data_IF_708873050240
#
_entry.id   IF_708873050240
#
_cell.length_a   1.000
_cell.length_b   1.000
_cell.length_c   1.000
_cell.angle_alpha   90.00
_cell.angle_beta   90.00
_cell.angle_gamma   90.00
#
_symmetry.space_group_name_H-M   'P 1'
#
loop_
_entity.id
_entity.type
_entity.pdbx_description
1 polymer ?
#
# COMPACT_ATOMS: atom_id res chain seq x y z
N UNK A 1 18.85 5.73 15.35
CA UNK A 1 17.47 6.79 14.73
C UNK A 1 18.68 8.12 14.24
N UNK A 2 18.39 8.78 13.35
CA UNK A 2 18.64 9.97 12.61
C UNK A 2 18.39 11.24 13.78
N UNK A 3 19.35 12.38 14.19
CA UNK A 3 19.42 13.18 14.74
C UNK A 3 19.06 14.53 14.24
N UNK A 4 17.76 15.38 13.70
CA UNK A 4 17.82 16.53 13.68
C UNK A 4 17.51 17.74 14.29
N UNK A 5 18.44 18.66 14.17
CA UNK A 5 18.26 19.76 14.82
C UNK A 5 17.45 20.78 14.10
N UNK A 6 16.51 21.62 15.35
CA UNK A 6 15.85 22.54 14.88
C UNK A 6 15.89 23.72 15.81
N UNK A 7 16.29 24.95 15.17
CA UNK A 7 16.31 25.80 16.15
C UNK A 7 14.81 26.95 16.19
N UNK A 8 14.51 26.88 17.45
CA UNK A 8 12.93 27.30 17.75
C UNK A 8 12.65 29.03 18.90
N UNK A 9 12.05 29.57 18.43
CA UNK A 9 11.83 30.86 19.72
C UNK A 9 10.65 30.37 20.42
N UNK A 10 11.11 30.85 22.17
CA UNK A 10 9.79 30.80 22.78
C UNK A 10 8.45 31.53 22.47
N UNK A 11 7.18 31.08 22.57
CA UNK A 11 6.68 32.12 22.84
C UNK A 11 6.15 32.45 23.69
N UNK A 12 5.74 33.88 23.91
CA UNK A 12 5.25 34.83 25.06
C UNK A 12 3.79 34.84 24.92
N UNK A 13 2.76 35.14 23.82
CA UNK A 13 1.55 35.21 23.23
C UNK A 13 1.04 33.93 22.65
N UNK A 14 0.03 34.01 23.37
CA UNK A 14 -0.59 32.73 23.06
C UNK A 14 -2.16 32.87 22.24
N UNK A 15 -2.78 32.45 21.16
CA UNK A 15 -3.65 32.97 20.70
C UNK A 15 -3.71 33.07 19.02
N UNK A 16 -5.37 33.36 18.52
CA UNK A 16 -5.47 33.36 16.77
C UNK A 16 -4.73 34.57 16.27
N UNK A 17 -4.93 35.92 17.20
CA UNK A 17 -4.28 37.05 16.36
C UNK A 17 -2.46 36.49 16.18
N UNK A 18 -1.56 36.00 17.44
CA UNK A 18 -0.40 36.18 17.02
C UNK A 18 0.00 34.58 16.02
N UNK A 19 -0.72 33.37 16.44
CA UNK A 19 -0.78 32.51 15.38
C UNK A 19 -0.73 32.96 13.68
N UNK A 20 -1.58 33.28 13.54
CA UNK A 20 -2.01 33.82 12.32
C UNK A 20 -0.60 35.22 11.94
N UNK A 21 -0.33 35.33 12.73
CA UNK A 21 0.75 36.78 12.30
C UNK A 21 2.19 35.43 12.31
N UNK A 22 2.18 34.71 12.70
CA UNK A 22 3.74 33.52 12.87
C UNK A 22 3.65 32.98 11.57
N UNK A 23 2.35 32.23 10.97
CA UNK A 23 2.20 31.75 9.90
C UNK A 23 2.34 32.60 8.71
N UNK A 24 2.17 34.24 8.78
CA UNK A 24 2.20 35.21 7.72
C UNK A 24 3.65 35.27 7.52
N UNK A 25 4.49 35.34 8.32
CA UNK A 25 6.06 35.45 8.60
C UNK A 25 6.89 34.81 8.47
N UNK A 26 5.91 33.49 7.55
CA UNK A 26 6.69 31.69 7.41
C UNK A 26 7.43 31.23 8.59
N UNK A 27 6.92 30.78 9.42
CA UNK A 27 7.17 30.75 10.80
C UNK A 27 5.88 29.29 11.12
N UNK A 28 6.25 28.58 11.86
CA UNK A 28 5.08 27.23 12.30
C UNK A 28 5.27 27.27 13.54
N UNK A 29 3.76 27.92 14.62
CA UNK A 29 3.42 27.54 15.73
C UNK A 29 4.21 25.48 16.26
N UNK A 30 4.78 25.61 17.12
CA UNK A 30 4.86 24.53 17.74
C UNK A 30 4.47 24.01 19.17
N UNK A 31 4.14 23.04 19.44
CA UNK A 31 4.34 22.60 20.98
C UNK A 31 5.34 21.23 20.92
N UNK A 32 6.06 21.47 22.49
CA UNK A 32 6.62 20.43 22.84
C UNK A 32 5.73 20.05 24.29
N UNK A 33 5.50 18.44 24.51
CA UNK A 33 4.55 17.85 25.28
C UNK A 33 5.22 17.15 25.82
N UNK A 34 4.63 16.27 26.77
CA UNK A 34 5.26 15.46 27.70
C UNK A 34 6.34 14.90 29.12
N UNK A 35 6.26 16.29 29.80
CA UNK A 35 6.80 17.62 30.56
C UNK A 35 4.88 17.57 31.10
N UNK A 36 5.20 17.90 33.18
CA UNK A 36 4.80 18.98 33.52
C UNK A 36 4.12 20.51 32.50
N UNK A 37 5.16 20.66 32.15
CA UNK A 37 4.73 22.37 30.96
C UNK A 37 4.43 21.76 29.91
N UNK A 38 3.60 22.20 29.17
CA UNK A 38 3.87 22.26 27.55
C UNK A 38 4.55 23.78 27.02
N UNK A 39 5.74 23.25 26.22
CA UNK A 39 6.56 24.55 25.62
C UNK A 39 5.66 24.75 24.45
N UNK A 40 5.54 26.45 24.51
CA UNK A 40 5.41 26.53 23.01
C UNK A 40 6.36 27.51 22.28
N UNK A 41 6.60 27.14 20.59
CA UNK A 41 7.30 28.11 20.16
C UNK A 41 6.97 28.06 19.10
N UNK A 42 7.85 28.40 18.12
CA UNK A 42 7.86 28.38 16.80
C UNK A 42 8.95 28.39 15.82
N UNK A 43 9.34 28.29 14.91
CA UNK A 43 10.27 28.31 13.77
C UNK A 43 10.19 27.86 12.29
N UNK A 44 11.10 28.20 11.49
CA UNK A 44 11.17 28.75 10.18
C UNK A 44 10.66 26.99 9.37
N UNK A 45 9.22 27.63 8.62
CA UNK A 45 8.93 26.12 8.11
C UNK A 45 10.44 25.59 7.21
N UNK A 46 10.84 26.16 6.53
CA UNK A 46 12.36 25.39 5.93
C UNK A 46 13.13 24.69 7.03
N UNK A 47 13.23 24.97 8.32
CA UNK A 47 13.73 23.69 9.02
C UNK A 47 13.04 22.12 9.32
N UNK A 48 11.94 22.26 9.00
CA UNK A 48 10.79 21.15 9.22
C UNK A 48 10.86 20.57 7.81
N UNK A 49 11.41 20.45 6.81
CA UNK A 49 11.43 20.00 5.25
C UNK A 49 12.02 18.75 5.24
N UNK A 50 13.11 18.77 6.38
CA UNK A 50 14.06 17.50 6.11
C UNK A 50 13.11 16.17 7.02
N UNK A 51 12.73 16.88 8.19
CA UNK A 51 11.53 16.02 9.28
C UNK A 51 10.36 15.13 8.66
N UNK A 52 9.80 16.62 8.02
CA UNK A 52 8.30 15.56 7.50
C UNK A 52 8.28 15.11 5.76
N UNK A 53 9.14 15.66 5.17
CA UNK A 53 9.39 14.92 3.54
C UNK A 53 10.07 13.59 3.44
N UNK A 54 10.87 13.22 4.50
CA UNK A 54 11.73 12.27 4.58
C UNK A 54 11.21 10.95 5.48
N UNK A 55 11.02 9.89 4.73
CA UNK A 55 10.08 8.55 4.96
C UNK A 55 10.63 7.63 6.03
N UNK A 56 11.62 8.59 7.00
CA UNK A 56 12.08 7.75 8.24
C UNK A 56 11.79 8.43 9.54
N UNK A 57 11.66 7.26 10.63
CA UNK A 57 11.30 8.35 12.12
C UNK A 57 12.53 8.79 12.26
N UNK A 58 12.27 10.21 12.94
CA UNK A 58 13.40 10.89 13.06
C UNK A 58 13.69 11.45 15.02
N UNK A 59 14.56 11.21 15.47
CA UNK A 59 14.46 11.83 16.90
C UNK A 59 14.82 13.59 16.51
N UNK A 60 14.02 14.21 17.16
CA UNK A 60 14.50 16.23 16.94
C UNK A 60 15.05 16.43 17.55
N UNK A 61 15.96 17.04 17.88
CA UNK A 61 17.06 18.05 19.11
C UNK A 61 16.74 19.37 19.01
N UNK A 62 15.42 19.78 19.70
CA UNK A 62 14.49 21.51 19.50
C UNK A 62 15.53 22.39 20.28
N UNK A 63 16.44 23.39 19.83
CA UNK A 63 16.88 24.08 20.52
C UNK A 63 16.19 25.42 20.90
N UNK A 64 15.55 25.60 22.15
CA UNK A 64 14.20 27.17 22.27
C UNK A 64 14.91 27.81 23.17
N UNK A 65 15.68 29.05 22.79
CA UNK A 65 15.93 30.10 23.13
C UNK A 65 18.16 29.27 23.86
N UNK A 66 17.78 28.87 24.98
CA UNK A 66 19.09 28.74 25.60
C UNK A 66 18.70 26.91 26.13
N UNK A 67 17.93 26.76 25.86
CA UNK A 67 17.28 24.91 26.55
C UNK A 67 17.28 24.15 25.16
N UNK A 68 17.67 22.83 25.48
CA UNK A 68 17.57 21.92 24.12
C UNK A 68 16.77 20.91 24.98
N UNK A 69 15.74 20.23 23.99
CA UNK A 69 14.91 19.00 24.31
C UNK A 69 15.12 18.04 23.25
N UNK A 70 15.06 16.58 23.49
CA UNK A 70 15.15 15.41 23.11
C UNK A 70 13.65 15.54 22.87
N UNK A 71 13.27 15.71 21.17
CA UNK A 71 11.53 15.13 21.58
C UNK A 71 11.36 14.22 20.07
N UNK A 72 10.47 13.58 19.75
CA UNK A 72 9.44 13.04 18.38
C UNK A 72 8.84 13.88 17.91
N UNK A 73 8.41 13.64 16.36
CA UNK A 73 7.05 14.46 15.91
C UNK A 73 6.25 13.08 16.23
N UNK A 74 5.46 13.84 16.94
CA UNK A 74 3.79 13.09 16.94
C UNK A 74 2.72 13.22 16.23
N UNK A 75 2.68 14.42 15.96
CA UNK A 75 1.38 14.92 14.97
C UNK A 75 1.84 16.24 14.12
N UNK A 76 1.30 16.44 12.77
CA UNK A 76 1.79 16.87 12.08
C UNK A 76 0.20 17.88 11.57
N UNK A 77 0.10 19.22 11.00
CA UNK A 77 -1.25 19.80 10.31
C UNK A 77 -0.95 20.28 8.83
N UNK A 78 -0.99 20.25 8.13
CA UNK A 78 -0.98 20.99 7.06
C UNK A 78 -2.09 21.51 6.21
N UNK A 79 -2.04 22.71 5.36
CA UNK A 79 -3.34 23.07 4.63
C UNK A 79 -3.74 22.31 3.46
N UNK A 80 -4.95 22.04 3.61
CA UNK A 80 -5.68 21.55 2.62
C UNK A 80 -5.83 21.68 1.61
N UNK A 81 -4.79 22.84 1.32
CA UNK A 81 -4.93 22.98 -0.72
C UNK A 81 -3.73 23.24 -0.80
N UNK A 82 -3.17 24.33 0.29
CA UNK A 82 -1.51 24.37 -0.37
C UNK A 82 -0.43 23.76 0.46
N UNK A 83 -0.85 23.13 1.32
CA UNK A 83 0.50 22.13 1.69
C UNK A 83 1.29 22.35 2.96
N UNK A 84 0.75 23.88 2.86
CA UNK A 84 2.25 24.37 3.83
C UNK A 84 1.20 23.71 5.95
N UNK A 85 2.74 23.61 6.15
CA UNK A 85 2.76 22.87 7.58
C UNK A 85 2.18 24.00 8.27
N UNK A 86 0.88 24.11 8.90
CA UNK A 86 0.08 24.92 9.67
C UNK A 86 0.54 24.84 11.59
N UNK A 87 0.77 23.32 11.98
CA UNK A 87 1.23 23.32 13.36
C UNK A 87 2.14 21.70 13.25
N UNK A 88 2.97 21.79 14.40
CA UNK A 88 3.61 20.23 14.57
C UNK A 88 3.94 20.40 16.37
N UNK A 89 3.24 18.94 16.42
CA UNK A 89 3.02 18.42 17.92
C UNK A 89 4.33 17.75 18.29
N UNK A 90 5.60 17.80 19.10
CA UNK A 90 6.49 17.04 19.55
C UNK A 90 6.43 16.59 21.12
N UNK A 91 6.57 15.29 21.03
CA UNK A 91 6.15 14.68 22.03
C UNK A 91 7.59 14.59 22.39
N UNK A 92 8.66 15.27 23.87
CA UNK A 92 9.41 14.83 24.75
C UNK A 92 9.90 13.69 24.77
N UNK A 93 11.11 13.65 24.90
CA UNK A 93 11.78 11.93 24.95
C UNK A 93 12.41 11.96 26.14
N UNK A 94 12.23 10.66 27.13
CA UNK A 94 12.84 10.66 28.40
C UNK A 94 13.85 9.67 28.10
N UNK A 95 15.07 9.10 28.09
CA UNK A 95 15.95 7.69 28.19
C UNK A 95 15.36 6.75 28.57
N UNK A 96 14.42 6.99 29.79
CA UNK A 96 13.81 5.81 30.76
C UNK A 96 12.28 5.15 30.50
N UNK A 97 11.33 5.85 29.39
CA UNK A 97 10.69 5.74 29.10
C UNK A 97 10.27 5.66 28.11
N UNK A 98 9.28 4.00 28.16
CA UNK A 98 9.10 4.00 26.83
C UNK A 98 8.12 5.13 26.19
N UNK A 99 8.02 5.07 24.43
CA UNK A 99 7.80 6.18 23.89
C UNK A 99 6.77 5.68 22.58
N UNK A 100 5.73 6.04 22.55
CA UNK A 100 5.33 5.45 21.15
C UNK A 100 5.16 6.83 20.26
N UNK A 101 5.24 6.08 19.09
CA UNK A 101 5.65 6.78 17.60
C UNK A 101 4.89 5.69 16.26
N UNK A 102 4.74 6.21 14.75
CA UNK A 102 4.31 6.04 14.32
C UNK A 102 5.71 5.78 13.31
N UNK A 103 6.20 4.94 13.22
CA UNK A 103 7.27 4.43 12.39
C UNK A 103 6.63 3.72 10.68
N UNK A 104 7.26 4.59 9.45
CA UNK A 104 7.24 4.16 8.70
C UNK A 104 7.40 2.47 8.11
N UNK A 105 6.34 2.03 7.12
CA UNK A 105 6.74 0.32 6.89
C UNK A 105 7.13 0.26 5.13
N UNK A 106 8.52 -0.58 5.09
CA UNK A 106 9.05 -0.45 4.16
C UNK A 106 9.25 -1.84 3.22
N UNK A 107 8.63 -2.18 2.60
CA UNK A 107 8.58 -3.42 1.45
C UNK A 107 9.90 -3.88 1.19
N UNK A 108 10.58 -5.04 1.36
CA UNK A 108 11.47 -5.10 0.83
C UNK A 108 11.40 -6.88 0.26
N UNK A 109 12.31 -7.30 -1.01
CA UNK A 109 12.06 -8.26 -2.20
C UNK A 109 11.05 -8.08 -2.78
N UNK A 110 11.04 -9.21 -3.72
CA UNK A 110 9.95 -9.05 -4.53
C UNK A 110 9.09 -10.04 -4.86
N UNK A 111 7.71 -9.52 -4.49
CA UNK A 111 7.00 -11.17 -4.13
C UNK A 111 6.21 -11.78 -5.43
N UNK A 112 6.13 -13.37 -5.04
CA UNK A 112 6.09 -14.10 -6.08
C UNK A 112 4.64 -13.88 -6.79
N UNK A 113 3.89 -13.31 -5.93
CA UNK A 113 2.75 -12.38 -6.87
C UNK A 113 2.25 -11.52 -7.46
N UNK A 114 3.39 -10.71 -7.36
CA UNK A 114 3.77 -9.55 -8.54
C UNK A 114 4.59 -10.07 -9.98
N UNK A 115 5.23 -10.99 -9.57
CA UNK A 115 5.95 -11.70 -10.89
C UNK A 115 4.58 -12.64 -11.64
N UNK A 116 3.96 -12.88 -10.55
CA UNK A 116 2.80 -13.43 -11.15
C UNK A 116 1.74 -12.01 -11.90
N UNK A 117 1.86 -11.11 -12.05
CA UNK A 117 0.76 -9.98 -12.78
C UNK A 117 -0.26 -9.35 -11.34
N UNK A 118 0.56 -9.29 -10.02
CA UNK A 118 -0.16 -9.06 -9.29
C UNK A 118 0.25 -7.38 -8.72
N UNK A 119 -0.66 -6.55 -7.84
CA UNK A 119 -0.08 -5.46 -7.45
C UNK A 119 0.13 -5.75 -6.43
N UNK A 120 1.38 -4.99 -5.75
CA UNK A 120 1.55 -4.78 -4.39
C UNK A 120 0.92 -3.50 -3.81
N UNK A 121 0.04 -3.15 -2.61
CA UNK A 121 -0.56 -2.67 -1.85
C UNK A 121 -0.28 -2.59 -0.62
N UNK A 122 0.02 -1.22 -0.38
CA UNK A 122 0.78 -1.59 1.10
C UNK A 122 -0.86 -0.41 1.91
N UNK A 123 -1.32 -1.11 2.72
CA UNK A 123 -2.38 -0.61 3.06
C UNK A 123 -2.36 0.32 4.31
N UNK A 124 -1.58 -0.03 4.85
CA UNK A 124 -0.29 1.00 6.08
C UNK A 124 0.54 0.97 5.79
N UNK A 125 0.77 2.78 5.48
CA UNK A 125 1.96 2.55 5.58
C UNK A 125 3.29 3.28 6.24
N UNK A 126 2.45 3.51 8.41
CA UNK A 126 2.92 3.59 9.46
C UNK A 126 2.23 3.18 10.01
N UNK A 127 2.59 2.57 11.03
CA UNK A 127 2.83 1.14 12.30
C UNK A 127 2.85 2.04 13.64
N UNK A 128 1.54 2.25 14.43
CA UNK A 128 2.24 2.52 15.73
C UNK A 128 3.08 1.52 16.97
N UNK A 129 3.81 2.20 16.88
CA UNK A 129 4.83 0.94 18.08
C UNK A 129 5.29 1.72 18.88
N UNK A 130 5.20 0.81 19.99
CA UNK A 130 5.86 1.30 21.23
C UNK A 130 7.03 0.79 22.00
N UNK A 131 8.29 1.39 22.53
CA UNK A 131 9.12 0.94 22.93
C UNK A 131 10.21 1.82 23.28
N UNK A 132 11.55 1.28 23.90
CA UNK A 132 12.64 2.45 24.43
C UNK A 132 13.48 3.06 23.00
N UNK A 133 13.75 3.77 22.96
CA UNK A 133 13.85 5.22 21.95
C UNK A 133 15.50 4.39 21.21
N UNK A 134 15.96 3.98 22.46
CA UNK A 134 17.20 3.37 21.94
C UNK A 134 16.89 1.89 20.78
N UNK A 135 15.94 0.85 21.00
CA UNK A 135 15.75 -0.18 20.08
C UNK A 135 14.93 0.32 19.08
N UNK A 136 14.60 1.86 18.83
CA UNK A 136 13.10 1.73 17.59
C UNK A 136 14.23 1.97 16.36
N UNK A 137 13.43 1.23 15.41
CA UNK A 137 14.00 1.66 13.99
C UNK A 137 14.07 2.60 13.52
N UNK A 138 14.73 3.32 12.41
CA UNK A 138 14.44 4.40 11.71
C UNK A 138 12.98 3.78 10.50
N UNK A 139 12.74 2.63 9.82
CA UNK A 139 11.99 1.78 9.30
C UNK A 139 11.24 0.59 9.63
N UNK A 140 10.32 0.26 9.56
CA UNK A 140 10.18 -1.37 9.63
C UNK A 140 9.95 -2.24 8.55
N UNK A 141 10.86 -2.93 8.09
CA UNK A 141 11.40 -3.89 6.56
C UNK A 141 10.96 -4.88 6.97
N UNK A 142 9.74 -4.94 5.88
CA UNK A 142 8.79 -6.28 5.70
C UNK A 142 9.11 -6.97 4.61
N UNK A 143 10.03 -8.24 4.68
CA UNK A 143 9.48 -9.18 3.87
C UNK A 143 8.60 -9.43 3.23
N UNK A 144 8.53 -9.41 1.72
CA UNK A 144 7.23 -9.90 0.67
C UNK A 144 7.35 -11.08 -0.30
N UNK A 145 8.67 -11.48 0.07
CA UNK A 145 9.52 -12.28 -1.41
C UNK A 145 7.91 -13.90 -1.58
N UNK A 146 7.75 -14.08 -0.42
CA UNK A 146 6.35 -15.07 -0.24
C UNK A 146 5.47 -14.93 -0.67
N UNK A 147 4.88 -13.29 -0.39
CA UNK A 147 3.39 -13.05 -0.77
C UNK A 147 2.98 -13.43 -2.88
N UNK A 148 1.75 -13.87 -2.21
CA UNK A 148 1.06 -14.38 -3.42
C UNK A 148 0.30 -13.80 -3.44
N UNK A 149 -0.54 -13.21 -4.79
CA UNK A 149 -1.94 -13.26 -5.19
C UNK A 149 -2.73 -13.23 -4.34
N UNK A 150 -3.88 -12.72 -3.50
CA UNK A 150 -5.10 -12.82 -2.75
C UNK A 150 -4.59 -12.83 -1.20
N UNK A 151 -3.12 -13.34 -1.12
CA UNK A 151 -2.65 -13.13 0.33
C UNK A 151 -2.22 -11.91 0.79
N UNK A 152 -2.49 -11.60 1.97
CA UNK A 152 -1.64 -10.39 3.03
C UNK A 152 -0.94 -10.22 4.25
N UNK A 153 -0.26 -9.69 4.48
CA UNK A 153 0.17 -10.03 5.92
C UNK A 153 -0.56 -9.23 6.52
N UNK A 154 -0.86 -9.52 7.61
CA UNK A 154 -1.16 -8.87 9.18
C UNK A 154 -0.59 -7.91 10.36
N UNK A 155 -1.09 -7.12 11.23
CA UNK A 155 -0.19 -6.71 12.14
C UNK A 155 0.27 -7.85 13.09
N UNK A 156 -0.61 -8.72 13.43
CA UNK A 156 -0.19 -10.08 14.03
C UNK A 156 0.90 -10.88 13.98
N UNK A 157 1.17 -11.05 12.78
CA UNK A 157 1.90 -11.29 11.62
C UNK A 157 3.53 -11.65 11.87
N UNK A 158 3.58 -10.29 12.28
CA UNK A 158 4.80 -9.36 12.26
C UNK A 158 5.26 -9.19 14.12
N UNK A 159 6.66 -9.60 14.07
CA UNK A 159 7.20 -9.97 15.46
C UNK A 159 8.66 -8.44 15.12
N UNK A 160 8.95 -8.16 16.32
CA UNK A 160 10.00 -6.87 16.30
C UNK A 160 10.57 -7.00 17.52
N UNK A 161 11.90 -7.19 17.67
CA UNK A 161 12.55 -7.31 19.02
C UNK A 161 12.66 -6.26 20.04
N UNK A 162 12.36 -6.03 21.21
CA UNK A 162 12.11 -5.08 21.87
C UNK A 162 11.04 -4.03 21.47
N UNK A 163 10.11 -4.30 20.34
CA UNK A 163 9.04 -3.52 20.43
C UNK A 163 7.66 -4.12 20.83
N UNK A 164 6.71 -3.10 20.98
CA UNK A 164 5.48 -3.63 20.87
C UNK A 164 4.74 -2.99 19.72
N UNK A 165 3.92 -3.59 19.14
CA UNK A 165 2.78 -2.96 17.82
C UNK A 165 1.38 -3.03 18.49
N UNK A 166 0.73 -1.97 18.59
CA UNK A 166 0.01 -1.23 19.17
C UNK A 166 -1.42 -1.36 18.14
N UNK A 167 -1.23 -1.12 17.38
CA UNK A 167 -1.84 -1.25 15.87
C UNK A 167 -2.94 -2.86 16.63
N UNK A 168 -4.17 -2.93 16.19
CA UNK A 168 -5.02 -4.68 15.94
C UNK A 168 -4.37 -5.54 15.25
N UNK A 169 -4.09 -6.87 15.68
CA UNK A 169 -3.67 -7.59 14.90
C UNK A 169 -4.18 -8.12 13.73
N UNK A 170 -5.38 -7.98 13.56
CA UNK A 170 -6.12 -8.17 12.53
C UNK A 170 -6.15 -7.12 11.07
N UNK A 171 -5.48 -5.88 11.55
CA UNK A 171 -5.09 -5.22 10.44
C UNK A 171 -4.08 -5.81 9.18
N UNK A 172 -4.39 -5.46 8.16
CA UNK A 172 -3.45 -5.67 6.75
C UNK A 172 -2.38 -4.79 6.39
N UNK A 173 -1.30 -5.19 6.84
CA UNK A 173 -0.48 -3.59 6.78
C UNK A 173 -0.24 -3.95 4.86
N UNK A 174 0.72 -4.99 3.97
CA UNK A 174 1.00 -5.08 2.82
C UNK A 174 -0.34 -6.59 2.39
N UNK A 175 -0.68 -5.80 1.23
CA UNK A 175 -1.39 -7.03 0.34
C UNK A 175 -1.06 -7.25 -1.43
N UNK A 176 -1.37 -8.52 -1.63
CA UNK A 176 -0.73 -8.76 -3.36
C UNK A 176 -2.39 -8.99 -3.89
N UNK A 177 -3.11 -7.95 -4.70
CA UNK A 177 -4.17 -7.67 -5.18
C UNK A 177 -3.71 -8.19 -7.01
N UNK A 178 -5.01 -8.57 -7.55
CA UNK A 178 -4.77 -8.77 -9.47
C UNK A 178 -5.44 -7.44 -9.57
N UNK A 179 -4.22 -6.99 -10.81
CA UNK A 179 -4.49 -5.85 -10.95
C UNK A 179 -5.89 -5.96 -12.19
N UNK A 180 -6.52 -4.43 -12.37
CA UNK A 180 -8.07 -4.65 -12.87
C UNK A 180 -7.40 -5.14 -14.26
N UNK A 181 -6.52 -4.20 -14.85
CA UNK A 181 -6.02 -4.60 -16.23
C UNK A 181 -5.53 -5.78 -16.20
N UNK A 182 -4.53 -7.08 -15.36
CA UNK A 182 -4.45 -8.05 -15.57
C UNK A 182 -5.66 -8.97 -15.10
N UNK A 183 -6.55 -8.75 -14.78
CA UNK A 183 -7.94 -9.31 -15.02
C UNK A 183 -8.54 -9.09 -15.96
N UNK A 184 -8.57 -8.24 -16.71
CA UNK A 184 -9.37 -7.92 -17.88
C UNK A 184 -8.45 -8.87 -19.21
N UNK A 185 -7.38 -8.37 -19.18
CA UNK A 185 -6.53 -9.25 -20.02
C UNK A 185 -6.55 -10.75 -19.80
N UNK A 186 -6.81 -11.22 -18.75
CA UNK A 186 -6.96 -13.06 -18.62
C UNK A 186 -8.86 -13.23 -18.68
N UNK A 187 -9.64 -12.44 -18.79
CA UNK A 187 -10.82 -12.28 -19.17
C UNK A 187 -10.78 -11.92 -20.84
N UNK A 188 -10.13 -11.65 -21.46
CA UNK A 188 -10.17 -11.40 -22.63
C UNK A 188 -9.52 -12.97 -23.59
N UNK A 189 -8.64 -13.50 -22.73
CA UNK A 189 -7.43 -14.71 -23.02
C UNK A 189 -8.05 -16.06 -22.88
N UNK A 190 -9.26 -15.38 -21.46
CA UNK A 190 -10.26 -16.88 -21.15
C UNK A 190 -11.10 -16.91 -22.21
N UNK A 191 -12.16 -15.62 -23.08
CA UNK A 191 -13.10 -15.69 -23.50
C UNK A 191 -12.13 -15.79 -25.16
N UNK A 192 -10.97 -15.63 -25.64
CA UNK A 192 -10.64 -16.22 -26.66
C UNK A 192 -10.42 -17.73 -26.66
N UNK A 193 -9.71 -17.99 -25.89
CA UNK A 193 -9.62 -19.82 -25.77
C UNK A 193 -10.91 -20.47 -25.55
N UNK A 194 -11.82 -19.57 -25.01
CA UNK A 194 -13.30 -19.98 -25.31
C UNK A 194 -13.84 -20.05 -26.55
N UNK A 195 -13.69 -19.23 -26.93
CA UNK A 195 -14.10 -19.16 -28.90
C UNK A 195 -13.63 -19.89 -29.74
N UNK A 196 -12.19 -19.92 -29.63
CA UNK A 196 -11.48 -20.57 -30.47
C UNK A 196 -11.40 -22.57 -30.33
N UNK A 197 -12.13 -22.83 -28.68
CA UNK A 197 -12.83 -24.16 -28.04
C UNK A 197 -13.85 -24.38 -29.09
N UNK A 198 -14.70 -23.19 -28.81
CA UNK A 198 -15.94 -23.29 -29.93
C UNK A 198 -16.38 -23.42 -31.33
N UNK A 199 -14.88 -22.87 -31.93
CA UNK A 199 -14.83 -22.85 -33.25
C UNK A 199 -14.59 -24.20 -33.98
N UNK A 200 -13.44 -24.85 -32.82
CA UNK A 200 -12.98 -25.75 -33.55
C UNK A 200 -13.99 -27.00 -33.19
N UNK A 201 -15.01 -26.77 -32.12
CA UNK A 201 -16.01 -27.90 -32.25
C UNK A 201 -16.76 -28.17 -33.22
N UNK A 202 -17.43 -26.41 -33.87
CA UNK A 202 -18.17 -26.39 -35.20
C UNK A 202 -17.59 -27.12 -36.44
N UNK A 203 -16.08 -26.53 -36.01
CA UNK A 203 -15.35 -28.11 -37.01
C UNK A 203 -15.56 -29.04 -36.96
N UNK A 204 -15.33 -30.12 -36.20
CA UNK A 204 -15.73 -31.09 -35.51
C UNK A 204 -17.15 -31.62 -36.37
N UNK A 205 -17.75 -31.06 -35.70
CA UNK A 205 -19.27 -31.14 -36.13
C UNK A 205 -19.77 -31.44 -37.49
N UNK A 206 -19.25 -30.18 -38.60
CA UNK A 206 -19.50 -30.26 -39.54
C UNK A 206 -18.76 -31.17 -40.65
N UNK A 207 -17.45 -31.61 -39.63
CA UNK A 207 -16.33 -32.54 -40.48
C UNK A 207 -17.33 -34.23 -40.24
N UNK A 208 -17.76 -34.17 -39.30
CA UNK A 208 -18.76 -35.56 -39.10
C UNK A 208 -19.63 -35.44 -39.39
N UNK A 209 -20.56 -34.40 -39.91
CA UNK A 209 -21.98 -34.63 -40.93
C UNK A 209 -21.48 -34.46 -42.27
N UNK A 210 -20.00 -34.24 -42.87
CA UNK A 210 -19.96 -34.65 -44.05
C UNK A 210 -19.33 -36.05 -44.42
N UNK A 211 -19.00 -36.87 -43.57
CA UNK A 211 -18.54 -38.16 -43.36
C UNK A 211 -19.84 -39.17 -43.63
N UNK A 212 -20.88 -39.03 -42.67
CA UNK A 212 -22.32 -39.57 -42.83
C UNK A 212 -23.13 -39.15 -44.19
N UNK A 213 -23.28 -37.81 -44.72
CA UNK A 213 -23.68 -37.93 -45.82
C UNK A 213 -22.96 -38.31 -47.24
N UNK A 214 -21.42 -38.73 -47.04
CA UNK A 214 -20.59 -39.07 -48.07
C UNK A 214 -20.96 -40.47 -47.78
N UNK A 215 -21.32 -41.38 -47.05
CA UNK A 215 -21.72 -42.99 -46.54
C UNK A 215 -22.99 -43.03 -46.86
N UNK A 216 -24.16 -42.11 -46.88
CA UNK A 216 -25.00 -42.26 -47.19
C UNK A 216 -25.82 -42.29 -48.51
N UNK A 217 -25.17 -41.34 -49.23
CA UNK A 217 -24.13 -41.42 -50.73
C UNK A 217 -23.81 -42.50 -51.55
N UNK A 218 -23.40 -43.32 -51.13
CA UNK A 218 -22.76 -44.66 -51.44
C UNK A 218 -23.66 -45.82 -51.20
N UNK A 219 -24.58 -46.06 -50.84
CA UNK A 219 -25.77 -47.01 -50.57
C UNK A 219 -27.08 -46.92 -51.30
N UNK A 220 -27.04 -46.28 -52.48
CA UNK A 220 -27.92 -45.72 -53.24
C UNK A 220 -28.13 -45.97 -54.59
N UNK A 221 -27.21 -47.07 -55.30
CA UNK A 221 -27.26 -47.81 -56.71
C UNK A 221 -27.17 -49.04 -56.62
N UNK A 222 -28.22 -49.87 -56.01
CA UNK A 222 -28.43 -51.37 -56.09
C UNK A 222 -30.15 -52.03 -56.24
N UNK A 223 -31.03 -51.35 -56.04
CA UNK A 223 -32.43 -51.81 -56.09
C UNK A 223 -33.18 -51.24 -57.23
N UNK A 224 -33.21 -50.38 -58.09
CA UNK A 224 -33.79 -50.10 -59.16
C UNK A 224 -33.61 -50.72 -60.71
N UNK A 225 -32.89 -51.99 -60.95
CA UNK A 225 -32.64 -52.73 -61.55
C UNK A 225 -33.81 -54.25 -61.88
N UNK A 226 -34.09 -54.75 -60.63
CA UNK A 226 -34.47 -56.13 -60.49
C UNK A 226 -36.34 -55.58 -61.22
N UNK A 227 -36.98 -54.80 -60.73
CA UNK A 227 -38.79 -54.63 -61.16
C UNK A 227 -38.85 -54.37 -62.54
N UNK A 228 -37.97 -53.94 -63.90
CA UNK A 228 -38.50 -53.57 -64.79
C UNK A 228 -38.58 -54.97 -66.01
N UNK A 229 -38.14 -56.15 -65.48
CA UNK A 229 -38.01 -57.35 -66.10
C UNK A 229 -39.53 -58.36 -66.46
N UNK A 230 -40.32 -58.19 -65.03
CA UNK A 230 -41.45 -59.13 -64.46
C UNK A 230 -43.24 -58.37 -65.27
N UNK A 231 -43.09 -57.68 -66.25
CA UNK A 231 -43.92 -56.85 -66.95
C UNK A 231 -44.12 -57.05 -68.35
N UNK A 232 -43.17 -57.79 -68.90
CA UNK A 232 -43.66 -58.31 -70.75
C UNK A 232 -43.29 -59.68 -70.45
N UNK A 233 -44.35 -60.31 -70.69
CA UNK A 233 -44.79 -61.82 -70.64
C UNK A 233 -45.98 -62.76 -70.18
#
# INVERSE_FOLDING_TARGET
MKTIEIKGTLRKELGKKNTKQIRKEGNVPCVIYGNENNIHFYAPERSFKNLIYTHEAQLVRIKVDDQEYKAVLHDEQFHPVTDRLLHADFLQIYDNKPVTINIPVTAVGESVGVKTGGELMIKRRHLKVRGMVEYLPEELTIDVTDLKIHNSIKVGELSFENIELLDPKIATVITVTTSRVALKAAEEEAAAAAAAEAEAAEIEEAAEGEEEEKEAAAEAPGEEKEQEKEKQS
#
